data_IF_691300816141
#
_entry.id   IF_691300816141
#
_cell.length_a   1.000
_cell.length_b   1.000
_cell.length_c   1.000
_cell.angle_alpha   90.00
_cell.angle_beta   90.00
_cell.angle_gamma   90.00
#
_symmetry.space_group_name_H-M   'P 1'
#
loop_
_entity.id
_entity.type
_entity.pdbx_description
1 polymer ?
#
# COMPACT_ATOMS: atom_id res chain seq x y z
N UNK A 1 27.96 70.02 40.92
CA UNK A 1 27.15 69.38 40.98
C UNK A 1 26.94 68.24 39.93
N UNK A 2 26.85 66.78 40.45
CA UNK A 2 26.94 65.64 39.64
C UNK A 2 25.88 65.28 39.26
N UNK A 3 25.51 65.03 38.05
CA UNK A 3 24.74 64.02 37.48
C UNK A 3 24.39 62.90 37.15
N UNK A 4 24.00 61.84 37.87
CA UNK A 4 23.56 60.67 37.98
C UNK A 4 23.04 59.96 37.32
N UNK A 5 23.38 59.31 36.40
CA UNK A 5 22.85 59.02 34.75
C UNK A 5 22.15 57.50 35.11
N UNK A 6 21.02 57.21 35.19
CA UNK A 6 20.26 56.02 36.06
C UNK A 6 20.08 55.38 34.38
N UNK A 7 20.85 54.52 34.08
CA UNK A 7 20.87 53.61 32.85
C UNK A 7 19.70 52.69 33.47
N UNK A 8 18.98 52.50 32.83
CA UNK A 8 17.98 51.22 32.96
C UNK A 8 17.99 50.57 32.25
N UNK A 9 18.70 49.54 32.76
CA UNK A 9 18.74 47.81 32.11
C UNK A 9 17.29 47.33 31.67
N UNK A 10 16.90 47.54 30.63
CA UNK A 10 15.62 46.90 30.17
C UNK A 10 16.18 45.47 29.35
N UNK A 11 15.66 44.39 30.52
CA UNK A 11 16.30 43.02 30.10
C UNK A 11 14.77 42.21 29.32
N UNK A 12 15.15 42.46 27.73
CA UNK A 12 14.28 41.70 27.03
C UNK A 12 14.06 40.27 27.35
N UNK A 13 13.38 39.99 27.91
CA UNK A 13 13.31 38.48 28.13
C UNK A 13 12.57 38.00 26.22
N UNK A 14 13.16 37.53 26.19
CA UNK A 14 13.28 36.77 24.14
C UNK A 14 12.79 35.38 24.96
N UNK A 15 11.32 35.37 25.33
CA UNK A 15 10.70 34.17 25.26
C UNK A 15 10.84 33.54 23.98
N UNK A 16 12.25 33.17 23.85
CA UNK A 16 12.25 32.17 22.31
C UNK A 16 10.75 30.83 22.63
N UNK A 17 9.47 31.42 21.52
CA UNK A 17 9.11 29.38 21.41
C UNK A 17 10.01 29.21 20.75
N UNK A 18 11.00 28.11 21.59
CA UNK A 18 11.06 26.67 21.13
C UNK A 18 9.85 26.42 20.76
N UNK A 19 9.45 25.95 19.46
CA UNK A 19 8.49 24.80 18.98
C UNK A 19 8.76 23.53 19.82
N UNK A 20 8.23 23.51 20.43
CA UNK A 20 8.11 22.20 21.51
C UNK A 20 8.00 20.88 20.29
N UNK A 21 9.19 20.71 20.26
CA UNK A 21 9.63 19.45 18.97
C UNK A 21 9.33 18.25 19.40
N UNK A 22 8.66 18.24 20.58
CA UNK A 22 7.89 16.83 21.08
C UNK A 22 6.97 16.54 21.30
N UNK A 23 5.78 17.33 20.63
CA UNK A 23 4.69 17.04 20.62
C UNK A 23 4.05 17.10 18.56
N UNK A 24 5.34 16.60 17.98
CA UNK A 24 5.29 16.69 15.97
C UNK A 24 5.08 15.12 16.43
N UNK A 25 4.41 15.19 14.72
CA UNK A 25 4.72 13.24 14.42
C UNK A 25 4.61 13.74 12.85
N UNK A 26 6.43 13.28 12.25
CA UNK A 26 6.18 12.90 10.75
C UNK A 26 5.74 11.62 10.37
N UNK A 27 4.75 11.71 9.22
CA UNK A 27 4.48 10.40 8.96
C UNK A 27 4.23 10.58 7.42
N UNK A 28 4.87 9.10 6.40
CA UNK A 28 5.58 8.89 4.99
C UNK A 28 4.55 8.00 4.74
N UNK A 29 3.33 8.08 4.25
CA UNK A 29 2.51 7.39 3.51
C UNK A 29 2.26 7.49 1.84
N UNK A 30 1.06 6.57 1.29
CA UNK A 30 0.47 6.63 -0.10
C UNK A 30 -0.13 8.17 0.09
N UNK A 31 -0.25 8.22 -1.36
CA UNK A 31 -1.73 8.75 -1.38
C UNK A 31 -2.64 9.00 -1.24
N UNK A 32 -4.15 9.36 -0.39
CA UNK A 32 -4.88 8.68 -0.29
C UNK A 32 -5.32 7.80 0.64
N UNK A 33 -4.18 7.20 1.33
CA UNK A 33 -4.52 6.37 2.17
C UNK A 33 -5.06 6.62 3.52
N UNK A 34 -5.14 7.30 4.13
CA UNK A 34 -5.96 7.94 5.48
C UNK A 34 -6.57 8.78 5.00
N UNK A 35 -7.91 8.86 6.19
CA UNK A 35 -9.20 9.32 6.37
C UNK A 35 -8.59 10.80 6.91
N UNK A 36 -8.32 11.80 6.26
CA UNK A 36 -8.20 13.64 7.12
C UNK A 36 -8.31 13.55 7.93
N UNK A 37 -9.75 12.81 8.65
CA UNK A 37 -10.69 13.31 9.60
C UNK A 37 -10.20 12.69 11.21
N UNK A 38 -9.38 11.67 10.32
CA UNK A 38 -8.62 10.81 11.66
C UNK A 38 -7.41 11.45 12.25
N UNK A 39 -6.43 11.82 11.20
CA UNK A 39 -5.43 13.18 11.58
C UNK A 39 -5.90 13.94 12.42
N UNK A 40 -7.22 14.63 11.80
CA UNK A 40 -7.94 15.92 12.92
C UNK A 40 -8.18 15.52 14.34
N UNK A 41 -8.55 14.02 14.41
CA UNK A 41 -8.58 13.58 15.44
C UNK A 41 -7.84 13.10 16.48
N UNK A 42 -7.25 12.54 15.65
CA UNK A 42 -5.51 12.26 16.47
C UNK A 42 -5.01 13.78 17.20
N UNK A 43 -4.88 14.50 16.27
CA UNK A 43 -4.33 16.19 17.01
C UNK A 43 -5.39 16.42 17.99
N UNK A 44 -6.22 16.24 17.55
CA UNK A 44 -7.22 17.01 19.13
C UNK A 44 -6.90 15.87 20.05
N UNK A 45 -7.18 14.83 20.07
CA UNK A 45 -7.19 13.72 21.14
C UNK A 45 -6.03 13.62 21.95
N UNK A 46 -4.64 14.06 21.24
CA UNK A 46 -3.51 13.78 21.97
C UNK A 46 -2.53 14.94 22.02
N UNK A 47 -2.47 16.42 21.35
CA UNK A 47 -1.94 17.31 20.99
C UNK A 47 -0.69 17.25 20.66
N UNK A 48 -0.73 16.25 19.89
CA UNK A 48 0.28 15.88 18.66
C UNK A 48 0.04 16.21 17.27
N UNK A 49 1.07 17.26 16.72
CA UNK A 49 0.36 17.66 15.26
C UNK A 49 1.57 16.48 14.21
N UNK A 50 0.19 16.30 13.66
CA UNK A 50 0.78 15.66 12.67
C UNK A 50 1.71 16.26 10.83
N UNK A 51 2.38 15.95 10.98
CA UNK A 51 3.37 16.88 9.53
C UNK A 51 3.39 14.84 8.81
N UNK A 52 2.14 15.53 7.74
CA UNK A 52 1.64 14.51 6.29
C UNK A 52 2.12 14.52 5.18
N UNK A 53 3.19 13.21 4.75
CA UNK A 53 4.24 13.44 3.20
C UNK A 53 3.38 12.08 2.73
N UNK A 54 3.26 12.36 1.09
CA UNK A 54 2.44 11.19 0.60
C UNK A 54 4.33 10.70 -0.76
N UNK A 55 3.91 9.73 -1.09
CA UNK A 55 4.77 8.72 -1.68
C UNK A 55 3.71 8.17 -3.12
N UNK A 56 4.39 7.45 -4.00
CA UNK A 56 3.37 7.03 -4.81
C UNK A 56 3.97 5.55 -5.27
N UNK A 57 5.52 5.13 -4.83
CA UNK A 57 6.12 3.95 -5.03
C UNK A 57 7.25 3.51 -3.77
N UNK A 58 7.05 2.32 -3.84
CA UNK A 58 7.91 1.92 -2.28
C UNK A 58 9.57 2.21 -2.53
N UNK A 59 9.89 2.32 -3.98
CA UNK A 59 11.40 2.53 -4.39
C UNK A 59 11.51 3.89 -4.22
N UNK A 60 10.80 4.65 -3.98
CA UNK A 60 10.98 6.30 -3.83
C UNK A 60 11.19 6.54 -3.03
N UNK A 61 9.91 5.92 -1.61
CA UNK A 61 10.11 6.24 -0.54
C UNK A 61 11.05 5.51 0.15
N UNK A 62 11.99 4.25 0.16
CA UNK A 62 12.71 3.89 0.13
C UNK A 62 13.98 4.62 0.21
N UNK A 63 14.33 5.06 -1.50
CA UNK A 63 15.61 6.25 -1.07
C UNK A 63 15.75 7.27 -0.72
N UNK A 64 14.62 7.96 -0.37
CA UNK A 64 14.57 9.14 0.27
C UNK A 64 14.30 8.72 1.66
N UNK A 65 14.23 7.84 2.18
CA UNK A 65 14.52 7.53 3.98
C UNK A 65 15.81 7.20 3.94
N UNK A 66 16.27 6.53 2.79
CA UNK A 66 17.78 5.68 3.01
C UNK A 66 18.97 7.30 2.73
N UNK A 67 18.61 8.25 2.05
CA UNK A 67 19.53 9.13 2.08
C UNK A 67 18.97 10.31 2.99
N UNK A 68 18.58 10.19 4.07
CA UNK A 68 18.18 10.97 5.11
C UNK A 68 17.60 12.09 4.83
N UNK A 69 17.29 12.26 3.79
CA UNK A 69 16.46 13.45 3.66
C UNK A 69 15.31 14.49 3.95
N UNK A 70 14.35 13.43 5.21
CA UNK A 70 13.60 14.13 5.94
C UNK A 70 13.48 12.92 7.05
N UNK A 71 13.15 13.33 8.36
CA UNK A 71 12.94 13.21 9.60
C UNK A 71 11.54 11.96 9.95
N UNK A 72 11.30 11.21 9.19
CA UNK A 72 10.34 10.86 9.10
C UNK A 72 10.05 9.76 10.22
N UNK A 73 9.24 9.96 10.87
CA UNK A 73 8.81 8.57 12.02
C UNK A 73 8.24 7.44 11.67
N UNK A 74 6.95 7.88 11.09
CA UNK A 74 6.11 6.67 10.45
C UNK A 74 6.29 6.53 8.98
N UNK A 75 6.18 4.98 8.53
CA UNK A 75 6.38 4.92 7.58
C UNK A 75 5.51 3.87 6.84
N UNK A 76 4.97 3.80 5.86
CA UNK A 76 3.64 2.61 5.05
C UNK A 76 4.12 2.10 4.39
N UNK A 77 5.78 1.25 4.51
CA UNK A 77 5.76 0.09 3.10
C UNK A 77 5.01 -1.00 3.13
N UNK A 78 4.87 -1.12 1.76
CA UNK A 78 4.19 -2.70 1.57
C UNK A 78 5.19 -4.02 2.06
N UNK A 79 4.93 -5.15 2.02
CA UNK A 79 5.54 -6.39 2.87
C UNK A 79 6.75 -6.47 1.84
N UNK A 80 7.30 -6.52 0.90
CA UNK A 80 8.66 -6.71 0.44
C UNK A 80 9.84 -5.81 0.46
N UNK A 81 8.82 -4.58 0.38
CA UNK A 81 9.68 -3.35 0.94
C UNK A 81 9.97 -3.64 2.25
N UNK A 82 9.12 -3.62 3.25
CA UNK A 82 9.20 -3.86 4.74
C UNK A 82 10.42 -4.99 4.91
N UNK A 83 10.10 -5.86 4.44
CA UNK A 83 11.16 -6.99 4.64
C UNK A 83 12.84 -6.33 3.90
N UNK A 84 12.56 -5.93 3.41
CA UNK A 84 13.97 -5.48 3.09
C UNK A 84 14.87 -4.38 3.54
N UNK A 85 13.79 -3.47 4.04
CA UNK A 85 14.34 -2.70 4.81
C UNK A 85 14.73 -2.41 6.65
N UNK A 86 13.55 -3.96 6.97
CA UNK A 86 14.39 -4.90 8.07
C UNK A 86 15.51 -5.42 7.77
N UNK A 87 16.02 -6.18 6.92
CA UNK A 87 17.40 -6.89 6.40
C UNK A 87 18.62 -6.02 6.77
N UNK A 88 17.79 -4.17 6.41
CA UNK A 88 18.72 -3.34 6.46
C UNK A 88 19.23 -2.96 7.59
N UNK A 89 18.04 -3.14 8.44
CA UNK A 89 18.11 -2.38 9.67
C UNK A 89 17.87 -0.82 9.90
N UNK A 90 17.04 -0.66 9.00
CA UNK A 90 16.16 0.55 8.77
C UNK A 90 15.19 0.81 9.73
N UNK A 91 14.57 0.37 10.08
CA UNK A 91 13.25 0.18 10.82
C UNK A 91 13.51 -0.36 12.57
N UNK A 92 12.99 0.44 13.37
CA UNK A 92 12.85 0.13 14.87
C UNK A 92 11.97 -0.59 15.19
N UNK A 93 12.64 -1.39 16.70
CA UNK A 93 11.48 -2.65 17.30
C UNK A 93 10.46 -1.72 17.91
N UNK A 94 8.77 -2.16 17.38
CA UNK A 94 8.32 -2.18 17.76
C UNK A 94 8.05 -2.10 19.36
N UNK A 95 7.30 -1.53 20.51
CA UNK A 95 7.36 -1.78 22.26
C UNK A 95 5.47 -1.95 22.10
N UNK A 96 5.19 -3.09 22.00
CA UNK A 96 3.53 -3.33 21.54
C UNK A 96 2.93 -3.53 23.07
N UNK A 97 3.41 -3.17 24.22
CA UNK A 97 3.09 -2.28 25.26
C UNK A 97 2.38 -1.09 24.95
N UNK A 98 3.13 -0.55 24.63
CA UNK A 98 2.67 1.14 23.80
C UNK A 98 1.63 0.90 22.98
N UNK A 99 1.25 -0.28 22.06
CA UNK A 99 0.33 -0.21 21.43
C UNK A 99 -0.91 -1.70 21.92
N UNK A 100 -1.32 -0.97 22.53
CA UNK A 100 -2.17 -2.48 23.34
C UNK A 100 -3.95 -2.68 22.31
N UNK A 101 -3.63 -1.97 21.37
CA UNK A 101 -5.17 -2.41 20.22
C UNK A 101 -4.20 -3.46 19.38
N UNK A 102 -3.37 -3.73 19.27
CA UNK A 102 -2.31 -4.61 18.34
C UNK A 102 -3.74 -5.85 18.53
N UNK A 103 -4.13 -6.39 19.70
CA UNK A 103 -5.00 -7.51 20.31
C UNK A 103 -5.91 -7.43 19.18
N UNK A 104 -6.24 -6.47 18.42
CA UNK A 104 -7.62 -6.57 17.47
C UNK A 104 -6.82 -6.67 16.28
N UNK A 105 -5.45 -7.03 15.59
CA UNK A 105 -5.28 -8.05 14.43
C UNK A 105 -5.38 -8.93 14.39
N UNK A 106 -5.92 -9.55 13.57
CA UNK A 106 -5.98 -11.43 13.91
C UNK A 106 -4.95 -11.90 12.75
N UNK A 107 -5.27 -12.98 14.31
CA UNK A 107 -3.40 -14.23 14.20
C UNK A 107 -2.86 -14.62 12.96
N UNK A 108 -4.02 -14.45 11.54
CA UNK A 108 -3.70 -15.04 10.64
C UNK A 108 -3.13 -13.69 9.51
N UNK A 109 -2.84 -12.60 9.98
CA UNK A 109 -2.14 -11.44 9.71
C UNK A 109 -0.77 -11.18 10.39
N UNK A 110 -0.72 -11.92 11.54
CA UNK A 110 0.54 -11.97 11.83
C UNK A 110 1.62 -12.78 11.86
N UNK A 111 2.77 -12.37 12.13
CA UNK A 111 4.09 -13.18 12.01
C UNK A 111 4.15 -13.59 10.46
N UNK A 112 3.66 -12.74 9.32
CA UNK A 112 3.88 -12.94 8.03
C UNK A 112 5.42 -13.14 7.49
N UNK A 113 5.68 -13.71 6.32
CA UNK A 113 6.92 -14.13 6.07
C UNK A 113 8.37 -12.30 6.34
N UNK A 114 7.55 -11.66 5.91
CA UNK A 114 7.90 -10.15 5.00
C UNK A 114 8.62 -9.88 6.81
N UNK A 115 8.23 -10.10 8.36
CA UNK A 115 7.99 -9.79 9.68
C UNK A 115 8.15 -11.32 10.70
N UNK A 116 8.79 -12.06 10.34
CA UNK A 116 8.29 -13.36 10.98
C UNK A 116 7.83 -13.50 12.29
N UNK A 117 8.19 -12.73 13.38
CA UNK A 117 8.17 -12.11 14.70
C UNK A 117 7.13 -11.44 15.26
N UNK A 118 7.23 -10.56 14.08
CA UNK A 118 6.49 -8.93 13.81
C UNK A 118 6.79 -8.06 14.86
N UNK A 119 8.21 -8.14 15.21
CA UNK A 119 8.89 -7.27 15.68
C UNK A 119 9.22 -5.87 15.23
N UNK A 120 8.67 -5.61 14.11
CA UNK A 120 9.04 -4.21 13.27
C UNK A 120 8.09 -3.65 12.86
N UNK A 121 6.72 -4.50 12.41
CA UNK A 121 5.62 -4.11 11.44
C UNK A 121 4.36 -3.90 11.72
N UNK A 122 3.32 -3.24 11.86
CA UNK A 122 1.74 -3.45 12.42
C UNK A 122 1.12 -3.68 11.55
N UNK A 123 0.44 -4.67 10.65
CA UNK A 123 -0.62 -4.50 9.45
C UNK A 123 -1.34 -3.77 9.55
N UNK A 124 -1.66 -2.90 8.05
CA UNK A 124 -2.34 -1.82 8.15
C UNK A 124 -3.49 -2.26 7.02
N UNK A 125 -3.35 -2.33 6.51
CA UNK A 125 -4.17 -2.70 4.72
C UNK A 125 -3.75 -4.48 4.51
N UNK A 126 -4.68 -4.76 3.98
CA UNK A 126 -4.50 -5.84 2.88
C UNK A 126 -5.45 -5.93 1.87
N UNK A 127 -4.63 -6.51 1.03
CA UNK A 127 -5.95 -6.84 -0.53
C UNK A 127 -5.16 -7.68 -1.38
N UNK A 128 -5.83 -7.88 -2.59
CA UNK A 128 -5.36 -8.54 -3.81
C UNK A 128 -4.80 -7.88 -5.34
N UNK A 129 -4.34 -8.59 -6.12
CA UNK A 129 -4.32 -8.30 -7.25
C UNK A 129 -5.39 -8.90 -8.17
N UNK A 130 -6.12 -8.75 -8.68
CA UNK A 130 -7.35 -9.28 -9.78
C UNK A 130 -7.27 -8.57 -10.78
N UNK A 131 -8.54 -9.04 -11.42
CA UNK A 131 -8.99 -8.56 -13.25
C UNK A 131 -10.22 -7.87 -12.51
N UNK A 132 -10.56 -6.83 -12.87
CA UNK A 132 -11.65 -5.90 -13.09
C UNK A 132 -12.01 -5.66 -14.71
N UNK A 133 -13.39 -6.24 -14.69
CA UNK A 133 -14.02 -6.15 -16.14
C UNK A 133 -15.45 -5.59 -16.39
N UNK A 134 -16.35 -5.20 -17.31
CA UNK A 134 -17.31 -5.00 -17.50
C UNK A 134 -18.21 -6.01 -18.24
N UNK A 135 -19.58 -6.81 -17.54
CA UNK A 135 -19.22 -7.70 -17.63
C UNK A 135 -20.81 -7.76 -18.71
N UNK A 136 -21.46 -6.41 -18.87
CA UNK A 136 -21.93 -5.79 -20.08
C UNK A 136 -21.21 -5.72 -21.32
N UNK A 137 -19.74 -6.03 -21.38
CA UNK A 137 -18.82 -6.15 -22.19
C UNK A 137 -18.02 -7.55 -23.00
N UNK A 138 -18.08 -8.12 -22.04
CA UNK A 138 -16.82 -9.54 -21.92
C UNK A 138 -18.25 -10.63 -21.46
N UNK A 139 -18.34 -11.24 -22.36
CA UNK A 139 -19.75 -11.90 -21.58
C UNK A 139 -19.16 -13.52 -21.77
N UNK A 140 -17.61 -13.95 -22.09
CA UNK A 140 -16.69 -14.85 -21.07
C UNK A 140 -16.66 -15.34 -20.04
N UNK A 141 -16.48 -16.57 -19.38
CA UNK A 141 -16.13 -16.32 -17.56
C UNK A 141 -14.82 -16.09 -17.67
N UNK A 142 -14.41 -14.88 -17.07
CA UNK A 142 -13.24 -14.95 -16.23
C UNK A 142 -12.83 -15.16 -15.58
N UNK A 143 -12.12 -16.22 -15.78
CA UNK A 143 -11.12 -16.67 -14.28
C UNK A 143 -9.89 -16.57 -14.78
N UNK A 144 -8.94 -16.80 -16.11
CA UNK A 144 -7.72 -16.80 -16.00
C UNK A 144 -7.13 -15.69 -16.24
N UNK A 145 -5.85 -15.14 -16.30
CA UNK A 145 -4.78 -14.10 -16.74
C UNK A 145 -4.69 -14.20 -18.38
N UNK A 146 -4.89 -15.45 -18.77
CA UNK A 146 -5.19 -15.17 -20.39
C UNK A 146 -6.20 -14.31 -20.81
N UNK A 147 -7.09 -13.87 -20.60
CA UNK A 147 -8.14 -12.98 -21.21
C UNK A 147 -7.41 -11.73 -21.59
N UNK A 148 -5.90 -11.12 -21.13
CA UNK A 148 -5.30 -9.68 -21.31
C UNK A 148 -4.61 -10.47 -22.06
N UNK A 149 -4.48 -11.33 -23.23
CA UNK A 149 -3.81 -11.47 -24.18
C UNK A 149 -4.84 -12.09 -25.40
N UNK A 150 -6.14 -11.59 -24.71
CA UNK A 150 -6.97 -12.07 -26.22
C UNK A 150 -7.56 -10.70 -26.85
N UNK A 151 -7.07 -11.04 -28.16
CA UNK A 151 -6.89 -9.91 -29.35
C UNK A 151 -8.62 -9.28 -29.52
N UNK A 152 -9.43 -10.16 -29.01
CA UNK A 152 -10.66 -9.72 -28.92
C UNK A 152 -11.06 -8.36 -28.11
N UNK A 153 -10.14 -8.12 -26.93
CA UNK A 153 -10.47 -7.01 -25.90
C UNK A 153 -9.30 -6.08 -26.73
N UNK A 154 -8.71 -5.92 -27.85
CA UNK A 154 -7.51 -4.90 -28.05
C UNK A 154 -8.18 -3.48 -28.27
N UNK A 155 -7.34 -3.01 -27.80
CA UNK A 155 -7.33 -1.04 -27.41
C UNK A 155 -8.24 -1.40 -26.08
N UNK A 156 -8.71 -1.95 -25.81
CA UNK A 156 -9.66 -2.44 -23.67
C UNK A 156 -9.35 -2.86 -22.81
N UNK A 157 -8.06 -2.73 -22.73
CA UNK A 157 -7.16 -3.77 -21.54
C UNK A 157 -6.24 -2.61 -21.23
N UNK A 158 -6.40 -2.28 -19.71
CA UNK A 158 -5.31 -1.60 -18.64
C UNK A 158 -4.68 -2.59 -17.88
N UNK A 159 -3.51 -2.30 -18.11
CA UNK A 159 -2.47 -3.18 -17.15
C UNK A 159 -2.02 -2.31 -16.23
N UNK A 160 -1.22 -2.82 -15.26
CA UNK A 160 -1.06 -1.65 -13.96
C UNK A 160 0.23 -1.14 -14.43
N UNK A 161 0.46 0.09 -14.55
CA UNK A 161 2.33 0.60 -14.35
C UNK A 161 2.90 0.24 -13.03
N UNK A 162 3.09 -0.76 -13.06
CA UNK A 162 3.77 -1.13 -11.82
C UNK A 162 4.84 -2.78 -12.72
N UNK A 163 5.96 -2.54 -12.15
CA UNK A 163 7.06 -3.27 -12.49
C UNK A 163 6.90 -4.79 -11.93
N UNK A 164 6.67 -5.16 -10.88
CA UNK A 164 6.29 -6.31 -9.89
C UNK A 164 4.97 -6.78 -10.22
N UNK A 165 3.75 -6.04 -10.11
CA UNK A 165 2.77 -6.69 -10.59
C UNK A 165 2.27 -6.60 -12.07
N UNK A 166 3.06 -5.85 -12.86
CA UNK A 166 2.61 -6.43 -14.64
C UNK A 166 3.61 -7.69 -14.91
N UNK A 167 5.11 -8.05 -14.21
CA UNK A 167 5.92 -9.03 -14.39
C UNK A 167 4.74 -10.08 -13.92
N UNK A 168 4.35 -10.09 -12.35
CA UNK A 168 3.61 -11.29 -11.52
C UNK A 168 3.21 -11.59 -12.24
N UNK A 169 1.92 -10.95 -13.11
CA UNK A 169 0.86 -11.29 -13.96
C UNK A 169 1.21 -12.57 -15.10
N UNK A 170 2.26 -11.74 -15.78
CA UNK A 170 2.69 -12.65 -16.83
C UNK A 170 3.11 -13.79 -16.39
N UNK A 171 3.90 -13.65 -15.28
CA UNK A 171 4.46 -15.16 -14.56
C UNK A 171 3.68 -16.20 -14.30
N UNK A 172 2.45 -15.66 -13.27
CA UNK A 172 1.11 -16.48 -12.67
C UNK A 172 0.76 -16.92 -14.16
N UNK A 173 0.44 -16.40 -15.65
CA UNK A 173 -0.33 -16.76 -16.35
C UNK A 173 0.38 -18.11 -17.14
N UNK A 174 1.93 -17.78 -16.99
CA UNK A 174 2.86 -18.75 -17.60
C UNK A 174 3.19 -19.91 -16.33
N UNK A 175 2.68 -20.45 -15.13
CA UNK A 175 2.21 -20.85 -14.22
C UNK A 175 3.87 -20.94 -13.44
N UNK A 176 4.51 -19.99 -13.22
CA UNK A 176 5.67 -19.31 -12.42
C UNK A 176 4.98 -18.60 -11.25
N UNK A 177 6.53 -18.76 -10.05
CA UNK A 177 6.08 -17.66 -8.86
C UNK A 177 5.88 -16.41 -9.54
N UNK A 178 5.31 -15.57 -8.77
CA UNK A 178 5.50 -13.91 -9.25
C UNK A 178 6.95 -13.39 -8.49
N UNK A 179 7.29 -14.34 -7.47
CA UNK A 179 8.61 -14.09 -6.90
C UNK A 179 9.99 -14.83 -7.72
N UNK A 180 9.81 -15.27 -8.94
CA UNK A 180 10.49 -15.89 -9.88
C UNK A 180 12.10 -15.09 -10.02
N UNK A 181 13.05 -15.58 -9.65
CA UNK A 181 14.30 -15.00 -9.71
C UNK A 181 15.16 -15.94 -10.83
N UNK A 182 14.66 -16.87 -11.49
CA UNK A 182 14.75 -17.64 -12.78
C UNK A 182 14.98 -16.59 -13.83
N UNK A 183 16.16 -16.66 -14.91
CA UNK A 183 16.36 -15.67 -15.66
C UNK A 183 15.58 -16.16 -17.35
N UNK A 184 15.49 -17.16 -17.35
CA UNK A 184 14.48 -18.21 -18.32
C UNK A 184 13.11 -18.02 -17.79
N UNK A 185 12.70 -17.87 -16.71
CA UNK A 185 11.44 -17.17 -16.80
C UNK A 185 11.04 -16.25 -16.88
N UNK A 186 11.79 -15.51 -16.10
CA UNK A 186 11.86 -13.63 -16.28
C UNK A 186 12.01 -13.18 -18.15
N UNK A 187 12.53 -13.79 -18.56
CA UNK A 187 12.90 -13.45 -19.74
C UNK A 187 11.39 -13.85 -21.14
N UNK A 188 10.65 -15.31 -20.76
CA UNK A 188 9.67 -15.72 -20.99
C UNK A 188 8.76 -14.74 -20.50
N UNK A 189 8.46 -14.03 -19.19
CA UNK A 189 7.17 -13.31 -19.33
C UNK A 189 7.73 -11.93 -19.98
N UNK A 190 8.60 -11.53 -19.85
CA UNK A 190 9.19 -10.32 -20.93
C UNK A 190 8.57 -10.36 -22.01
N UNK A 191 8.62 -11.41 -22.96
CA UNK A 191 8.30 -11.53 -24.45
C UNK A 191 6.68 -12.28 -24.31
N UNK A 192 6.27 -12.53 -23.36
CA UNK A 192 4.71 -12.74 -23.61
C UNK A 192 4.11 -10.96 -23.31
N UNK A 193 4.70 -10.07 -22.54
CA UNK A 193 4.25 -8.85 -22.31
C UNK A 193 4.62 -7.85 -23.73
N UNK A 194 5.54 -8.19 -24.08
CA UNK A 194 6.18 -7.60 -24.94
C UNK A 194 5.05 -7.54 -26.53
N UNK A 195 4.68 -8.97 -26.13
CA UNK A 195 3.45 -9.52 -27.17
C UNK A 195 1.92 -8.85 -27.07
N UNK A 196 2.02 -8.87 -25.83
CA UNK A 196 0.72 -7.95 -25.56
C UNK A 196 0.73 -6.64 -25.45
N UNK A 197 1.30 -6.27 -25.59
CA UNK A 197 1.31 -4.52 -25.74
C UNK A 197 0.79 -3.79 -26.61
N UNK A 198 0.77 -5.03 -27.50
CA UNK A 198 -0.06 -4.51 -29.43
C UNK A 198 -1.57 -4.46 -29.12
N UNK A 199 -2.15 -5.03 -27.64
CA UNK A 199 -3.54 -4.77 -27.86
C UNK A 199 -3.84 -4.57 -26.44
N UNK A 200 -2.95 -3.35 -25.79
CA UNK A 200 -2.98 -3.11 -24.65
C UNK A 200 -3.59 -1.37 -24.76
N UNK A 201 -4.61 -1.05 -24.13
CA UNK A 201 -4.79 0.29 -24.39
C UNK A 201 -4.16 1.18 -23.50
N UNK A 202 -3.85 0.74 -21.90
CA UNK A 202 -2.68 1.88 -21.34
C UNK A 202 -2.20 1.04 -20.20
N UNK A 203 -0.95 1.61 -19.49
CA UNK A 203 -0.68 0.90 -18.44
C UNK A 203 -0.54 2.34 -17.80
N UNK A 204 -1.39 2.16 -16.37
CA UNK A 204 -1.72 3.15 -15.15
C UNK A 204 -2.27 2.10 -13.82
N UNK A 205 -2.59 3.07 -12.88
CA UNK A 205 -2.28 2.85 -11.60
C UNK A 205 -3.75 3.43 -11.06
N UNK A 206 -3.72 4.82 -10.70
CA UNK A 206 -5.24 4.94 -9.90
C UNK A 206 -6.22 5.78 -10.73
N UNK A 207 -5.43 6.20 -11.67
CA UNK A 207 -6.69 6.32 -12.89
C UNK A 207 -7.35 5.42 -13.58
N UNK A 208 -6.97 4.41 -13.24
CA UNK A 208 -7.61 3.01 -13.64
C UNK A 208 -9.12 2.78 -13.17
N UNK A 209 -9.29 3.27 -11.89
CA UNK A 209 -10.80 3.27 -11.32
C UNK A 209 -11.78 4.26 -12.55
N UNK A 210 -11.40 5.20 -12.76
CA UNK A 210 -12.38 5.97 -13.32
C UNK A 210 -11.98 6.18 -14.63
N UNK A 211 -11.16 5.05 -15.49
CA UNK A 211 -11.43 4.72 -16.73
C UNK A 211 -12.27 2.99 -17.07
N UNK A 212 -12.67 2.25 -16.05
CA UNK A 212 -13.19 1.13 -15.49
C UNK A 212 -14.67 1.86 -15.24
N UNK A 213 -14.86 2.97 -14.16
CA UNK A 213 -16.31 3.68 -13.93
C UNK A 213 -16.62 4.51 -15.38
N UNK A 214 -15.94 4.50 -16.34
CA UNK A 214 -16.39 5.59 -17.09
C UNK A 214 -16.75 4.85 -18.40
N UNK A 215 -16.29 3.35 -18.23
CA UNK A 215 -16.32 2.57 -19.46
C UNK A 215 -15.72 2.78 -20.98
N UNK A 216 -14.40 3.36 -20.22
CA UNK A 216 -13.36 3.64 -21.07
C UNK A 216 -12.44 2.58 -21.54
N UNK A 217 -12.54 1.49 -20.80
CA UNK A 217 -12.05 0.08 -21.05
C UNK A 217 -12.50 -0.75 -20.54
N UNK A 218 -12.67 -2.17 -21.17
CA UNK A 218 -13.87 -3.56 -20.97
C UNK A 218 -13.06 -4.23 -19.72
N UNK A 219 -11.52 -4.08 -19.62
CA UNK A 219 -11.16 -5.49 -18.83
C UNK A 219 -9.45 -4.28 -18.16
N UNK A 220 -9.84 -4.60 -16.77
CA UNK A 220 -8.23 -3.69 -16.59
C UNK A 220 -7.66 -4.87 -15.43
N UNK A 221 -6.13 -4.73 -14.98
CA UNK A 221 -5.81 -5.17 -13.65
C UNK A 221 -5.57 -4.46 -13.09
N UNK A 222 -6.10 -4.55 -11.55
CA UNK A 222 -6.36 -3.54 -10.50
C UNK A 222 -6.24 -4.14 -9.13
N UNK A 223 -5.61 -3.54 -8.08
CA UNK A 223 -6.22 -3.72 -6.53
C UNK A 223 -7.78 -3.60 -6.09
N UNK A 224 -7.53 -4.97 -5.76
CA UNK A 224 -9.14 -5.02 -4.69
C UNK A 224 -9.76 -3.89 -3.81
N UNK A 225 -9.00 -2.85 -3.41
CA UNK A 225 -9.97 -2.07 -3.09
C UNK A 225 -9.85 -0.65 -3.69
N UNK A 226 -9.35 -0.77 -5.53
CA UNK A 226 -9.98 0.42 -5.85
C UNK A 226 -11.09 -0.40 -6.77
N UNK A 227 -10.73 -1.25 -6.86
CA UNK A 227 -11.82 -2.28 -7.95
C UNK A 227 -13.64 -2.42 -7.01
N UNK A 228 -13.12 -2.36 -5.70
CA UNK A 228 -14.27 -2.05 -4.79
C UNK A 228 -15.13 -0.87 -4.65
N UNK A 229 -14.37 0.20 -4.50
CA UNK A 229 -14.91 1.61 -4.92
C UNK A 229 -15.18 1.89 -6.65
N UNK A 230 -14.52 1.00 -7.72
CA UNK A 230 -15.32 1.30 -8.81
C UNK A 230 -16.53 0.62 -8.78
N UNK A 231 -16.97 -0.82 -8.75
CA UNK A 231 -17.88 -1.29 -8.48
C UNK A 231 -19.01 -0.94 -7.71
N UNK A 232 -18.53 -0.03 -6.62
CA UNK A 232 -19.96 1.13 -5.82
C UNK A 232 -20.09 1.80 -6.98
N UNK A 233 -19.49 2.66 -7.76
CA UNK A 233 -20.41 3.80 -8.96
C UNK A 233 -20.46 2.79 -10.01
N UNK A 234 -20.06 1.98 -10.59
CA UNK A 234 -20.58 1.08 -11.97
C UNK A 234 -21.30 -0.20 -11.58
N UNK A 235 -22.31 -0.60 -11.12
CA UNK A 235 -23.04 -1.95 -10.82
C UNK A 235 -22.68 -3.08 -12.21
N UNK A 236 -22.15 -2.47 -13.70
CA UNK A 236 -21.69 -3.23 -14.15
C UNK A 236 -20.50 -4.15 -14.52
N UNK A 237 -19.31 -3.45 -13.33
CA UNK A 237 -18.52 -3.81 -12.85
C UNK A 237 -17.79 -5.35 -12.35
N UNK A 238 -17.22 -6.18 -12.00
CA UNK A 238 -16.97 -7.35 -11.29
C UNK A 238 -15.73 -7.43 -11.51
N UNK A 239 -15.47 -8.18 -10.20
CA UNK A 239 -13.87 -8.28 -9.92
C UNK A 239 -13.65 -9.97 -10.01
N UNK A 240 -11.99 -10.63 -10.14
CA UNK A 240 -11.97 -11.90 -9.90
C UNK A 240 -10.86 -11.81 -9.81
N UNK A 241 -10.54 -13.31 -9.08
CA UNK A 241 -8.55 -13.35 -8.54
C UNK A 241 -8.75 -14.64 -9.41
N UNK A 242 -7.89 -14.70 -10.33
CA UNK A 242 -7.61 -15.78 -11.45
C UNK A 242 -7.30 -16.67 -10.86
N UNK A 243 -7.68 -18.18 -11.13
CA UNK A 243 -7.47 -19.41 -10.60
C UNK A 243 -5.77 -19.60 -10.93
N UNK A 244 -5.06 -19.53 -11.73
CA UNK A 244 -3.47 -19.04 -11.82
C UNK A 244 -2.96 -18.79 -10.15
N UNK A 245 -3.51 -17.93 -9.73
CA UNK A 245 -3.24 -17.47 -8.44
C UNK A 245 -2.61 -15.51 -8.82
N UNK A 246 -2.57 -15.47 -7.62
CA UNK A 246 -2.31 -13.87 -7.78
C UNK A 246 -1.32 -12.99 -6.61
N UNK A 247 -1.21 -12.17 -6.77
CA UNK A 247 -0.28 -11.72 -5.43
C UNK A 247 -1.62 -10.80 -4.32
N UNK A 248 -1.31 -11.66 -2.93
CA UNK A 248 -1.84 -11.08 -1.97
C UNK A 248 -1.02 -10.02 -1.22
N UNK A 249 -1.16 -8.92 -1.23
CA UNK A 249 -0.43 -7.76 -0.75
C UNK A 249 -0.66 -7.36 1.01
N UNK A 250 0.66 -6.93 1.33
CA UNK A 250 0.24 -6.25 2.87
C UNK A 250 0.74 -4.59 2.82
N UNK A 251 0.02 -4.37 3.24
CA UNK A 251 0.90 -2.92 3.94
C UNK A 251 0.82 -2.55 5.10
N UNK A 252 1.77 -1.71 5.81
CA UNK A 252 2.46 -2.40 6.87
C UNK A 252 2.74 -0.53 7.95
N UNK A 253 2.77 -0.67 9.19
CA UNK A 253 2.57 0.74 9.59
C UNK A 253 4.47 0.40 10.23
N UNK A 254 5.08 0.81 10.20
CA UNK A 254 6.71 0.43 10.37
C UNK A 254 7.46 2.07 11.17
N UNK A 255 7.91 2.00 12.14
CA UNK A 255 8.93 3.32 12.78
C UNK A 255 10.15 3.11 12.20
N UNK A 256 10.74 3.94 11.64
CA UNK A 256 12.08 4.16 11.51
C UNK A 256 13.52 3.98 12.42
N UNK A 257 14.57 3.47 11.69
CA UNK A 257 15.24 3.40 13.21
C UNK A 257 15.88 4.80 13.89
N UNK A 258 15.95 5.70 13.09
CA UNK A 258 16.05 7.07 13.30
C UNK A 258 15.23 8.07 13.63
N UNK A 259 13.52 7.41 14.05
CA UNK A 259 12.32 8.07 14.60
C UNK A 259 12.72 8.77 15.41
N UNK A 260 12.81 10.22 16.01
CA UNK A 260 12.49 11.22 17.24
C UNK A 260 11.84 11.28 17.52
N UNK A 261 10.50 10.94 17.44
CA UNK A 261 9.33 10.27 18.16
C UNK A 261 8.46 9.28 18.56
N UNK A 262 9.94 8.74 18.50
CA UNK A 262 9.40 7.00 18.54
C UNK A 262 7.59 6.66 19.32
N UNK A 263 7.68 7.29 20.60
CA UNK A 263 6.51 7.29 21.51
C UNK A 263 5.22 7.70 20.64
N UNK A 264 5.40 9.24 19.96
CA UNK A 264 3.95 9.77 19.39
C UNK A 264 3.73 8.49 18.02
N UNK A 265 4.19 7.66 17.08
CA UNK A 265 4.90 7.13 16.47
C UNK A 265 3.65 6.05 17.15
N UNK A 266 4.01 5.07 18.29
CA UNK A 266 3.09 4.33 19.12
C UNK A 266 2.09 4.53 19.22
N UNK A 267 1.99 5.63 19.62
CA UNK A 267 0.80 5.99 19.80
C UNK A 267 -0.21 6.14 19.06
N UNK A 268 0.12 6.64 17.30
CA UNK A 268 -0.39 7.11 16.62
C UNK A 268 -0.82 5.77 15.56
N UNK A 269 0.25 4.43 15.38
CA UNK A 269 0.07 3.57 15.31
C UNK A 269 -1.20 2.43 15.94
N UNK A 270 -1.37 2.63 17.25
CA UNK A 270 -2.18 2.26 18.59
C UNK A 270 -3.55 2.68 17.71
N UNK A 271 -3.63 4.15 17.41
CA UNK A 271 -4.85 4.90 17.21
C UNK A 271 -5.40 4.28 15.95
N UNK A 272 -4.43 4.28 14.83
CA UNK A 272 -5.07 3.65 13.90
C UNK A 272 -5.32 2.02 13.72
N UNK A 273 -4.98 1.17 14.77
CA UNK A 273 -5.13 -0.13 14.94
C UNK A 273 -6.42 -0.25 15.74
N UNK A 274 -7.50 0.69 16.49
CA UNK A 274 -8.72 0.98 16.89
C UNK A 274 -9.60 0.76 16.05
N UNK A 275 -10.62 -0.34 16.31
CA UNK A 275 -11.58 -0.69 15.58
C UNK A 275 -12.31 0.29 14.76
N UNK A 276 -12.64 1.12 15.84
CA UNK A 276 -13.63 2.49 15.30
C UNK A 276 -12.86 3.21 14.16
N UNK A 277 -11.63 3.66 14.43
CA UNK A 277 -10.70 4.40 13.80
C UNK A 277 -10.41 3.74 12.33
N UNK A 278 -10.00 2.02 12.48
CA UNK A 278 -9.97 1.34 11.36
C UNK A 278 -10.92 1.40 10.39
N UNK A 279 -11.98 1.07 10.88
CA UNK A 279 -13.36 1.37 9.96
C UNK A 279 -13.48 2.77 9.09
N UNK A 280 -13.40 3.65 9.90
CA UNK A 280 -13.44 5.04 9.35
C UNK A 280 -12.67 5.18 8.32
N UNK A 281 -11.45 4.91 8.39
CA UNK A 281 -10.35 4.63 7.40
C UNK A 281 -10.68 3.60 6.11
N UNK A 282 -11.55 2.76 6.72
CA UNK A 282 -11.68 1.78 5.69
C UNK A 282 -12.69 2.29 4.42
N UNK A 283 -13.87 2.80 5.40
CA UNK A 283 -14.87 3.42 4.38
C UNK A 283 -14.41 4.44 3.41
N UNK A 284 -13.44 5.42 4.01
CA UNK A 284 -12.56 6.34 2.99
C UNK A 284 -11.57 5.50 1.92
N UNK A 285 -10.70 4.47 2.03
CA UNK A 285 -9.81 4.49 1.26
C UNK A 285 -10.27 2.74 0.62
N UNK A 286 -11.59 2.24 1.16
CA UNK A 286 -11.87 0.92 0.15
C UNK A 286 -11.39 -0.49 0.23
N UNK A 287 -10.01 -0.30 0.79
CA UNK A 287 -9.40 -1.73 1.40
C UNK A 287 -9.82 -2.66 2.83
N UNK A 288 -9.27 -3.75 2.67
CA UNK A 288 -9.29 -4.65 3.34
C UNK A 288 -8.47 -4.16 5.13
N UNK A 289 -9.30 -4.53 5.70
CA UNK A 289 -9.10 -4.60 7.14
C UNK A 289 -8.63 -5.99 7.68
N UNK A 290 -7.18 -6.04 8.54
CA UNK A 290 -6.48 -6.86 9.36
C UNK A 290 -6.98 -7.18 10.65
N UNK A 291 -8.47 -6.81 10.57
CA UNK A 291 -9.04 -6.87 11.90
C UNK A 291 -10.49 -7.25 11.66
N UNK A 292 -10.95 -8.55 12.49
CA UNK A 292 -12.31 -9.41 12.17
C UNK A 292 -13.44 -8.14 13.18
N UNK A 293 -12.70 -7.43 14.32
CA UNK A 293 -13.55 -6.56 14.80
C UNK A 293 -13.45 -5.51 14.21
N UNK A 294 -12.82 -4.96 14.20
CA UNK A 294 -12.58 -3.52 13.04
C UNK A 294 -13.90 -3.94 11.74
N UNK A 295 -13.98 -4.78 11.06
CA UNK A 295 -14.77 -5.92 9.69
C UNK A 295 -15.76 -5.95 10.43
N UNK A 296 -16.38 -6.31 11.76
CA UNK A 296 -17.69 -6.40 12.09
C UNK A 296 -18.54 -5.05 11.99
N UNK A 297 -17.56 -4.32 12.22
CA UNK A 297 -18.43 -2.51 12.27
C UNK A 297 -18.77 -2.10 10.80
N UNK A 298 -18.04 -2.33 9.45
CA UNK A 298 -18.27 -2.33 8.30
C UNK A 298 -19.63 -2.63 7.79
N UNK A 299 -20.13 -1.89 6.65
CA UNK A 299 -21.24 -2.61 6.05
C UNK A 299 -21.29 -3.75 5.89
N UNK A 300 -22.53 -4.87 5.34
CA UNK A 300 -22.70 -6.11 5.90
C UNK A 300 -22.04 -6.70 4.35
N UNK A 301 -22.88 -5.52 3.41
CA UNK A 301 -22.36 -5.91 1.72
C UNK A 301 -21.00 -6.13 1.77
N UNK A 302 -20.01 -4.87 2.03
CA UNK A 302 -18.77 -4.81 2.44
C UNK A 302 -18.41 -5.90 2.97
N UNK A 303 -18.67 -6.52 3.95
CA UNK A 303 -18.61 -7.64 4.90
C UNK A 303 -18.62 -9.03 4.25
N UNK A 304 -20.04 -9.35 2.99
CA UNK A 304 -19.52 -10.12 2.47
C UNK A 304 -18.88 -10.33 1.43
N UNK A 305 -18.62 -8.98 0.58
CA UNK A 305 -17.53 -9.27 -0.43
C UNK A 305 -16.78 -9.69 -1.00
N UNK A 306 -16.85 -10.76 -1.56
CA UNK A 306 -15.75 -11.60 -2.02
C UNK A 306 -14.27 -10.60 -2.59
N UNK A 307 -14.77 -9.60 -2.92
CA UNK A 307 -13.50 -8.79 -3.67
C UNK A 307 -12.50 -8.30 -2.29
N UNK A 308 -13.14 -7.46 -1.19
CA UNK A 308 -13.13 -7.36 -0.17
C UNK A 308 -12.08 -8.42 0.45
N UNK A 309 -13.40 -8.92 1.23
CA UNK A 309 -12.75 -10.09 1.73
C UNK A 309 -12.98 -11.91 1.56
N UNK A 310 -12.31 -12.30 0.22
CA UNK A 310 -12.35 -13.41 -0.62
C UNK A 310 -11.87 -14.45 0.50
N UNK A 311 -12.61 -15.83 0.27
CA UNK A 311 -12.28 -16.70 0.85
C UNK A 311 -10.95 -17.45 -0.02
N UNK A 312 -9.68 -17.18 1.01
CA UNK A 312 -8.50 -17.35 0.58
C UNK A 312 -8.04 -19.03 0.23
N UNK A 313 -8.87 -19.74 1.09
CA UNK A 313 -8.75 -21.03 0.84
C UNK A 313 -9.19 -21.91 -0.65
N UNK A 314 -9.91 -20.74 -1.12
CA UNK A 314 -10.41 -20.92 -2.60
C UNK A 314 -9.88 -20.79 -3.57
N UNK A 315 -8.92 -19.91 -3.35
CA UNK A 315 -7.56 -18.93 -4.14
C UNK A 315 -6.52 -19.99 -4.44
N UNK A 316 -6.02 -20.92 -4.46
CA UNK A 316 -4.79 -21.21 -4.63
C UNK A 316 -3.94 -20.52 -5.43
N UNK A 317 -2.37 -20.65 -5.26
CA UNK A 317 -1.15 -20.51 -5.41
C UNK A 317 -1.10 -18.67 -5.51
N UNK A 318 -2.10 -17.97 -4.12
CA UNK A 318 -1.70 -16.53 -4.11
C UNK A 318 -0.47 -16.38 -3.40
N UNK A 319 0.52 -15.14 -3.49
CA UNK A 319 2.05 -15.07 -3.03
C UNK A 319 1.92 -13.78 -2.49
N UNK A 320 2.99 -13.52 -1.88
CA UNK A 320 2.83 -12.62 -1.17
C UNK A 320 4.32 -12.28 -1.69
N UNK A 321 4.68 -11.02 -2.16
CA UNK A 321 6.15 -10.44 -2.83
C UNK A 321 7.31 -10.16 -1.64
N UNK A 322 8.18 -11.19 -2.32
CA UNK A 322 9.41 -11.13 -1.29
C UNK A 322 10.15 -9.77 -1.92
N UNK A 323 11.05 -9.42 -0.99
CA UNK A 323 12.11 -8.98 -1.45
C UNK A 323 13.20 -9.24 -2.45
N UNK A 324 13.07 -8.70 -3.98
CA UNK A 324 14.07 -9.06 -4.82
C UNK A 324 15.82 -9.17 -5.06
N UNK A 325 15.97 -8.72 -3.73
CA UNK A 325 17.39 -8.31 -3.26
C UNK A 325 18.58 -7.68 -4.63
N UNK A 326 19.48 -8.97 -4.51
CA UNK A 326 20.49 -8.63 -6.18
C UNK A 326 19.70 -8.37 -7.39
N UNK A 327 17.66 -8.78 -7.74
CA UNK A 327 17.61 -9.12 -8.25
C UNK A 327 16.54 -7.51 -9.17
N UNK A 328 16.85 -6.96 -8.29
CA UNK A 328 15.54 -5.69 -8.07
C UNK A 328 16.18 -4.84 -10.03
N UNK A 329 17.60 -4.74 -9.93
CA UNK A 329 17.54 -4.47 -11.23
C UNK A 329 17.56 -5.17 -12.62
N UNK A 330 17.60 -6.25 -12.53
CA UNK A 330 17.01 -7.21 -13.57
C UNK A 330 15.44 -6.99 -13.81
N UNK A 331 14.67 -7.01 -13.11
CA UNK A 331 12.99 -6.75 -13.22
C UNK A 331 13.11 -5.17 -13.54
N UNK A 332 13.77 -4.10 -13.06
CA UNK A 332 13.50 -2.72 -13.75
C UNK A 332 14.05 -3.05 -14.87
N UNK A 333 15.24 -3.55 -15.36
CA UNK A 333 15.69 -3.77 -16.90
C UNK A 333 14.52 -4.35 -17.94
N UNK A 334 14.22 -5.64 -17.10
CA UNK A 334 13.07 -6.23 -17.83
C UNK A 334 11.82 -5.28 -18.20
N UNK A 335 11.60 -4.59 -17.77
CA UNK A 335 10.36 -3.50 -17.48
C UNK A 335 10.85 -2.34 -18.18
N UNK A 336 11.84 -1.85 -18.38
CA UNK A 336 12.73 -0.57 -18.95
C UNK A 336 12.20 -1.27 -20.36
N UNK A 337 12.60 -2.68 -21.03
CA UNK A 337 12.56 -3.36 -22.06
C UNK A 337 11.23 -3.19 -22.80
N UNK A 338 10.32 -3.81 -21.89
CA UNK A 338 8.88 -4.06 -22.20
C UNK A 338 8.51 -2.58 -22.65
N UNK A 339 9.00 -1.71 -21.96
CA UNK A 339 8.06 0.10 -22.14
C UNK A 339 8.57 0.79 -23.19
N UNK A 340 10.17 0.33 -23.85
CA UNK A 340 10.47 0.92 -24.95
C UNK A 340 10.18 -0.10 -26.36
N UNK A 341 9.50 -1.25 -26.51
CA UNK A 341 9.65 -2.39 -27.67
C UNK A 341 7.71 -2.07 -27.54
#
# INVERSE_FOLDING_TARGET
>A
MKKILLFLLTILVLTSCSKDESNVLYVYNWGEYIEPALIEKFEKETGIKVIYDTFEQNEDMYMKVKEGGNNYDVVVPSDYMAEKMIKQGMLEKIDYSKIPNFKYIDEKFRNLDYDPKNEYTVPYMWGTVGILYNKNKVKENVDSWNILWDEKYKDNIIMMNSTRDTLGVALKRLGYSMNSRNEAELEKAKESLIKQKDIVLAYLVDETKNQMVNEEADIAVMYSGDAIVAKSENENLEYVIPKEGSNLWFDTLAILKNAKHKENAEKFINFLTDPENAKVNADYIGYSLPSTEAKKLLDKEIQEDDTAYPDLSKHKNMEIFKDPSDFVEKYDDIWADIKAN
#
